data_IF_726471080478
#
_entry.id   IF_726471080478
#
_cell.length_a   1.000
_cell.length_b   1.000
_cell.length_c   1.000
_cell.angle_alpha   90.00
_cell.angle_beta   90.00
_cell.angle_gamma   90.00
#
_symmetry.space_group_name_H-M   'P 1'
#
loop_
_entity.id
_entity.type
_entity.pdbx_description
1 polymer ?
#
# COMPACT_ATOMS: atom_id res chain seq x y z
N UNK A 1 30.94 45.26 21.64
CA UNK A 1 30.41 45.88 20.54
C UNK A 1 28.99 45.01 20.59
N UNK A 2 27.96 45.72 21.36
CA UNK A 2 26.64 45.55 20.96
C UNK A 2 25.78 44.93 19.88
N UNK A 3 26.36 45.82 18.75
CA UNK A 3 25.76 44.94 17.69
C UNK A 3 26.16 43.69 17.02
N UNK A 4 27.53 42.90 16.94
CA UNK A 4 28.00 41.51 16.77
C UNK A 4 27.44 40.88 17.77
N UNK A 5 27.03 41.01 18.97
CA UNK A 5 26.29 40.08 20.03
C UNK A 5 24.13 39.82 19.31
N UNK A 6 24.44 41.07 19.17
CA UNK A 6 22.86 40.73 18.33
C UNK A 6 22.37 40.68 17.11
N UNK A 7 23.89 40.38 16.39
CA UNK A 7 23.62 39.48 15.26
C UNK A 7 23.97 38.55 15.80
N UNK A 8 24.89 37.63 16.48
CA UNK A 8 24.90 36.22 16.74
C UNK A 8 23.87 35.81 17.27
N UNK A 9 23.02 36.53 17.94
CA UNK A 9 21.80 36.12 18.44
C UNK A 9 20.55 36.00 17.53
N UNK A 10 20.60 36.73 16.34
CA UNK A 10 19.61 36.95 15.19
C UNK A 10 20.14 35.41 14.46
N UNK A 11 21.29 35.29 14.27
CA UNK A 11 21.67 34.00 13.44
C UNK A 11 21.61 32.75 14.59
N UNK A 12 21.55 32.76 15.60
CA UNK A 12 21.50 31.46 16.47
C UNK A 12 19.90 31.41 16.53
N UNK A 13 19.29 32.53 16.37
CA UNK A 13 17.36 32.49 16.47
C UNK A 13 17.45 31.72 15.12
N UNK A 14 17.91 32.47 14.26
CA UNK A 14 17.74 31.44 12.70
C UNK A 14 18.28 30.36 12.61
N UNK A 15 19.01 29.81 13.29
CA UNK A 15 19.38 28.48 13.34
C UNK A 15 18.26 27.67 14.08
N UNK A 16 18.03 28.13 15.01
CA UNK A 16 16.86 27.21 16.02
C UNK A 16 15.75 27.04 15.48
N UNK A 17 15.01 28.28 14.52
CA UNK A 17 13.77 27.87 13.74
C UNK A 17 14.21 27.03 12.84
N UNK A 18 15.11 26.56 12.57
CA UNK A 18 15.38 25.79 11.41
C UNK A 18 15.07 24.17 11.73
N UNK A 19 13.73 24.08 12.62
CA UNK A 19 13.59 22.83 13.18
C UNK A 19 13.31 21.54 12.13
N UNK A 20 14.37 21.15 12.53
CA UNK A 20 14.68 19.44 11.12
C UNK A 20 13.60 18.88 11.76
N UNK A 21 13.40 17.89 10.87
CA UNK A 21 12.06 17.33 11.09
C UNK A 21 12.46 15.50 11.27
N UNK A 22 12.57 15.17 12.19
CA UNK A 22 12.55 13.62 12.77
C UNK A 22 11.91 12.76 12.74
N UNK A 23 12.34 11.68 12.04
CA UNK A 23 11.20 10.08 12.01
C UNK A 23 11.27 9.85 13.26
N UNK A 24 10.28 9.57 14.18
CA UNK A 24 9.83 8.98 15.20
C UNK A 24 9.89 7.69 15.73
N UNK A 25 10.50 6.58 14.39
CA UNK A 25 11.30 5.34 14.48
C UNK A 25 12.25 5.23 14.27
N UNK A 26 13.25 6.17 13.80
CA UNK A 26 14.96 5.83 14.08
C UNK A 26 15.39 6.94 14.12
N UNK A 27 15.09 8.40 14.84
CA UNK A 27 15.51 9.28 15.11
C UNK A 27 16.40 9.98 13.82
N UNK A 28 16.20 9.38 12.87
CA UNK A 28 17.29 10.25 11.79
C UNK A 28 16.34 11.94 11.31
N UNK A 29 17.28 12.88 11.29
CA UNK A 29 16.82 14.04 10.81
C UNK A 29 17.06 14.48 9.42
N UNK A 30 16.04 15.13 9.13
CA UNK A 30 15.58 15.68 7.64
C UNK A 30 15.50 17.32 7.20
N UNK A 31 16.65 18.24 6.82
CA UNK A 31 15.78 19.13 6.43
C UNK A 31 14.71 20.03 5.84
N UNK A 32 13.54 18.79 5.47
CA UNK A 32 12.40 19.24 5.06
C UNK A 32 11.46 18.48 5.52
N UNK A 33 10.19 18.82 5.58
CA UNK A 33 8.98 17.67 6.04
C UNK A 33 8.77 16.89 4.55
N UNK A 34 9.14 17.37 3.34
CA UNK A 34 9.40 15.92 2.33
C UNK A 34 10.44 15.54 2.32
N UNK A 35 11.77 15.51 2.87
CA UNK A 35 12.23 14.75 2.72
C UNK A 35 12.35 13.59 4.24
N UNK A 36 11.90 13.73 5.12
CA UNK A 36 10.98 12.77 6.09
C UNK A 36 9.86 12.28 5.89
N UNK A 37 8.79 12.59 4.91
CA UNK A 37 7.86 11.84 4.65
C UNK A 37 8.28 10.92 3.17
N UNK A 38 9.84 11.02 2.75
CA UNK A 38 9.56 10.45 1.72
C UNK A 38 10.89 9.34 2.76
N UNK A 39 11.38 9.67 3.46
CA UNK A 39 12.46 8.55 4.29
C UNK A 39 10.71 7.82 5.28
N UNK A 40 10.02 8.43 5.48
CA UNK A 40 8.30 7.51 6.30
C UNK A 40 7.98 6.54 5.27
N UNK A 41 7.47 7.01 4.10
CA UNK A 41 7.62 5.91 2.83
C UNK A 41 8.45 4.56 2.27
N UNK A 42 9.75 5.01 2.48
CA UNK A 42 10.56 4.38 1.57
C UNK A 42 11.71 3.65 2.40
N UNK A 43 12.15 4.23 4.00
CA UNK A 43 13.25 4.34 4.38
C UNK A 43 13.59 3.58 5.92
N UNK A 44 12.46 4.34 6.50
CA UNK A 44 12.34 4.72 7.93
C UNK A 44 11.87 3.10 8.48
N UNK A 45 11.05 2.82 7.87
CA UNK A 45 9.87 1.55 8.12
C UNK A 45 10.31 0.20 8.19
N UNK A 46 10.81 -0.48 9.61
CA UNK A 46 10.45 -1.54 9.70
C UNK A 46 9.43 -2.44 9.45
N UNK A 47 8.22 -1.79 9.29
CA UNK A 47 6.60 -2.14 8.98
C UNK A 47 6.48 -1.90 7.25
N UNK A 48 6.99 -0.49 6.74
CA UNK A 48 6.96 -0.64 5.11
C UNK A 48 8.17 -1.56 4.08
N UNK A 49 9.03 -1.56 4.72
CA UNK A 49 9.97 -2.38 4.26
C UNK A 49 9.57 -4.07 4.14
N UNK A 50 8.43 -4.24 4.67
CA UNK A 50 8.07 -5.49 4.69
C UNK A 50 6.75 -5.47 3.74
N UNK A 51 6.29 -4.44 3.20
CA UNK A 51 5.23 -4.14 2.30
C UNK A 51 5.75 -3.79 1.30
N UNK A 52 7.69 -3.07 1.11
CA UNK A 52 7.85 -2.79 0.06
C UNK A 52 9.32 -3.46 -0.03
N UNK A 53 9.34 -4.50 -0.99
CA UNK A 53 10.50 -5.39 -1.40
C UNK A 53 11.18 -4.93 -2.59
N UNK A 54 12.43 -4.41 -3.09
CA UNK A 54 12.94 -4.18 -4.31
C UNK A 54 12.02 -3.47 -5.41
N UNK A 55 10.97 -2.69 -5.11
CA UNK A 55 10.20 -1.77 -5.27
C UNK A 55 8.73 -2.34 -6.08
N UNK A 56 8.32 -3.37 -5.15
CA UNK A 56 7.34 -4.11 -4.98
C UNK A 56 6.30 -4.10 -4.14
N UNK A 57 5.23 -3.96 -4.03
CA UNK A 57 4.45 -4.24 -2.64
C UNK A 57 3.91 -5.50 -2.39
N UNK A 58 4.41 -6.18 -1.07
CA UNK A 58 4.22 -7.19 -0.68
C UNK A 58 2.58 -7.00 0.16
N UNK A 59 2.13 -8.44 -0.05
CA UNK A 59 0.92 -8.46 1.18
C UNK A 59 1.46 -8.64 2.62
N UNK A 60 0.62 -7.54 3.19
CA UNK A 60 0.80 -7.79 4.64
C UNK A 60 0.51 -9.12 5.43
N UNK A 61 -0.83 -9.79 5.03
CA UNK A 61 -0.73 -11.16 5.52
C UNK A 61 0.42 -11.82 5.27
N UNK A 62 1.52 -12.27 4.94
CA UNK A 62 2.53 -13.27 5.12
C UNK A 62 1.83 -13.84 3.97
N UNK A 63 1.27 -13.94 3.10
CA UNK A 63 0.77 -14.92 1.95
C UNK A 63 1.65 -14.97 0.96
N UNK A 64 3.06 -14.30 0.82
CA UNK A 64 4.37 -14.45 0.04
C UNK A 64 3.99 -13.60 -1.39
N UNK A 65 3.00 -13.24 -1.78
CA UNK A 65 2.11 -12.42 -2.49
C UNK A 65 3.00 -11.10 -2.63
N UNK A 66 3.69 -10.34 -3.64
CA UNK A 66 3.97 -8.93 -4.13
C UNK A 66 3.27 -7.97 -5.54
N UNK A 67 2.95 -7.24 -5.75
CA UNK A 67 2.74 -6.65 -7.05
C UNK A 67 3.82 -5.31 -7.70
N UNK A 68 3.61 -5.14 -8.62
CA UNK A 68 4.34 -3.73 -8.83
C UNK A 68 3.78 -2.78 -8.86
N UNK A 69 2.68 -2.21 -7.89
CA UNK A 69 1.22 -1.25 -7.62
C UNK A 69 1.05 -1.80 -6.33
N UNK A 70 0.73 -0.15 -5.80
CA UNK A 70 0.20 -0.08 -4.54
C UNK A 70 -1.37 -0.39 -4.55
N UNK A 71 -2.08 -0.08 -6.23
CA UNK A 71 -3.56 -0.80 -6.20
C UNK A 71 -3.97 -2.02 -6.68
N UNK A 72 -2.86 -2.83 -6.94
CA UNK A 72 -2.87 -3.87 -7.13
C UNK A 72 -2.95 -5.11 -6.07
N UNK A 73 -1.87 -4.46 -4.80
CA UNK A 73 -1.72 -5.17 -3.82
C UNK A 73 -3.03 -5.05 -2.83
N UNK A 74 -3.83 -3.44 -2.92
CA UNK A 74 -4.56 -2.92 -1.76
C UNK A 74 -5.77 -4.42 -2.58
N UNK A 75 -6.43 -3.97 -4.19
CA UNK A 75 -7.30 -5.08 -4.78
C UNK A 75 -7.09 -6.50 -4.26
N UNK A 76 -5.52 -7.00 -4.11
CA UNK A 76 -5.58 -8.70 -3.72
C UNK A 76 -6.09 -8.60 -2.22
N UNK A 77 -5.68 -7.71 -1.31
CA UNK A 77 -6.20 -7.77 0.17
C UNK A 77 -7.44 -7.71 0.49
N UNK A 78 -8.16 -6.96 -0.87
CA UNK A 78 -9.87 -6.79 -0.71
C UNK A 78 -10.36 -8.14 -1.13
N UNK A 79 -9.91 -8.63 -2.28
CA UNK A 79 -11.21 -9.67 -3.00
C UNK A 79 -9.68 -10.86 -3.40
N UNK A 80 -9.00 -11.39 -2.70
CA UNK A 80 -7.80 -12.19 -3.03
C UNK A 80 -7.81 -12.44 -1.78
N UNK A 81 -7.12 -11.91 -0.92
CA UNK A 81 -6.18 -12.97 0.25
C UNK A 81 -7.09 -12.75 1.14
N UNK A 82 -7.29 -14.06 1.74
CA UNK A 82 -8.58 -14.35 3.22
C UNK A 82 -9.32 -14.70 2.77
N UNK A 83 -9.79 -14.21 1.13
CA UNK A 83 -11.17 -14.12 1.30
C UNK A 83 -11.77 -15.65 0.61
N UNK A 84 -12.80 -15.99 1.02
CA UNK A 84 -13.42 -17.41 0.58
C UNK A 84 -14.03 -17.60 -1.09
N UNK A 85 -13.96 -18.56 -1.49
CA UNK A 85 -15.10 -18.25 -2.50
C UNK A 85 -16.01 -18.62 -2.80
N UNK A 86 -17.39 -17.54 -3.06
CA UNK A 86 -18.18 -17.21 -2.84
C UNK A 86 -19.56 -17.50 -4.14
N UNK A 87 -18.80 -17.65 -5.36
CA UNK A 87 -19.16 -17.76 -6.83
C UNK A 87 -19.25 -19.38 -7.44
N UNK A 88 -20.02 -19.99 -6.72
CA UNK A 88 -19.95 -21.57 -7.59
C UNK A 88 -20.58 -21.63 -8.98
N UNK A 89 -19.82 -22.48 -9.80
CA UNK A 89 -20.23 -22.92 -11.09
C UNK A 89 -21.55 -23.41 -11.31
N UNK A 90 -22.67 -23.66 -11.93
CA UNK A 90 -23.43 -24.25 -12.52
C UNK A 90 -23.28 -25.57 -12.81
N UNK A 91 -22.58 -25.35 -13.44
CA UNK A 91 -21.87 -26.69 -14.45
C UNK A 91 -20.93 -27.46 -14.27
N UNK A 92 -20.07 -26.90 -13.03
CA UNK A 92 -19.13 -27.59 -12.29
C UNK A 92 -18.23 -27.62 -10.84
N UNK A 93 -17.82 -28.02 -10.00
CA UNK A 93 -17.76 -28.45 -8.74
C UNK A 93 -16.54 -26.86 -8.63
N UNK A 94 -16.24 -25.90 -9.64
CA UNK A 94 -14.99 -25.35 -9.53
C UNK A 94 -15.87 -23.77 -9.15
N UNK A 95 -15.27 -23.15 -8.17
CA UNK A 95 -15.56 -21.71 -7.23
C UNK A 95 -14.48 -20.57 -7.69
N UNK A 96 -15.14 -19.63 -7.70
CA UNK A 96 -14.46 -18.36 -7.53
C UNK A 96 -14.55 -17.37 -6.42
N UNK A 97 -13.91 -16.73 -5.79
CA UNK A 97 -14.19 -15.25 -4.71
C UNK A 97 -14.37 -13.94 -5.66
N UNK A 98 -14.62 -14.31 -7.50
CA UNK A 98 -15.22 -13.23 -7.92
C UNK A 98 -16.03 -13.61 -9.08
N UNK A 99 -17.22 -12.58 -9.20
CA UNK A 99 -18.22 -12.52 -10.40
C UNK A 99 -17.82 -12.86 -11.85
N UNK A 100 -16.48 -11.78 -11.42
CA UNK A 100 -16.05 -11.48 -13.07
C UNK A 100 -14.88 -12.96 -13.51
N UNK A 101 -14.59 -13.67 -12.38
CA UNK A 101 -13.60 -14.69 -12.70
C UNK A 101 -14.27 -15.81 -13.21
N UNK A 102 -15.50 -15.99 -12.50
CA UNK A 102 -16.09 -16.79 -12.62
C UNK A 102 -16.97 -16.87 -13.99
N UNK A 103 -17.68 -16.00 -14.36
CA UNK A 103 -17.61 -14.88 -15.95
C UNK A 103 -17.22 -15.46 -16.75
N UNK A 104 -15.67 -15.18 -16.87
CA UNK A 104 -14.57 -15.75 -17.45
C UNK A 104 -14.47 -17.56 -17.85
N UNK A 105 -14.51 -17.90 -16.56
CA UNK A 105 -14.82 -19.74 -16.41
C UNK A 105 -15.89 -20.03 -17.22
N UNK A 106 -16.95 -19.22 -16.92
CA UNK A 106 -18.13 -20.40 -17.35
C UNK A 106 -18.18 -20.11 -19.49
N UNK A 107 -17.86 -19.28 -19.72
CA UNK A 107 -17.61 -18.81 -21.45
C UNK A 107 -16.58 -19.18 -21.88
N UNK A 108 -15.03 -19.42 -21.02
CA UNK A 108 -13.94 -19.95 -21.65
C UNK A 108 -14.12 -21.38 -21.54
N UNK A 109 -14.61 -22.18 -20.68
CA UNK A 109 -14.75 -23.84 -20.29
C UNK A 109 -15.55 -24.32 -20.69
N UNK A 110 -17.05 -23.92 -20.54
CA UNK A 110 -18.50 -24.19 -20.53
C UNK A 110 -18.72 -23.61 -21.95
N UNK A 111 -17.97 -22.30 -22.72
CA UNK A 111 -18.61 -22.49 -23.99
C UNK A 111 -20.39 -21.70 -23.75
N UNK A 112 -20.56 -21.37 -22.82
CA UNK A 112 -22.00 -20.81 -22.77
C UNK A 112 -21.84 -19.12 -22.37
N UNK A 113 -23.06 -18.60 -22.57
CA UNK A 113 -23.23 -17.13 -22.26
C UNK A 113 -23.79 -17.07 -20.92
N UNK A 114 -22.44 -15.99 -20.30
CA UNK A 114 -22.79 -15.60 -18.73
C UNK A 114 -24.57 -15.67 -18.11
N UNK A 115 -25.23 -16.10 -17.84
CA UNK A 115 -26.31 -15.39 -17.12
C UNK A 115 -25.92 -14.29 -15.55
N UNK A 116 -26.20 -12.88 -15.40
CA UNK A 116 -26.17 -12.56 -14.35
C UNK A 116 -27.19 -12.93 -12.98
N UNK A 117 -28.28 -12.93 -13.52
CA UNK A 117 -29.58 -12.83 -13.02
C UNK A 117 -29.12 -14.48 -11.92
N UNK A 118 -28.50 -14.99 -12.28
CA UNK A 118 -28.36 -16.31 -11.15
C UNK A 118 -27.18 -16.34 -10.36
N UNK A 119 -26.68 -14.56 -10.01
CA UNK A 119 -25.26 -14.74 -8.97
C UNK A 119 -26.06 -13.29 -8.46
N UNK A 120 -26.89 -12.62 -8.57
CA UNK A 120 -27.26 -11.36 -7.81
C UNK A 120 -27.47 -11.46 -6.30
N UNK A 121 -27.08 -10.71 -5.66
CA UNK A 121 -27.58 -10.85 -4.05
C UNK A 121 -28.13 -9.65 -4.27
N UNK A 122 -29.68 -9.65 -3.46
CA UNK A 122 -30.38 -8.83 -2.74
C UNK A 122 -29.46 -8.29 -1.59
#
# INVERSE_FOLDING_TARGET
DFWLNQMVEIEVKKRLIAERHHCPNCGQSYKYKGGLRRHLDFECDVLYSNILRNGRHLCPNNCGRHYKRKGHMNYHLKFECGVQAQFKCPYCSKMSNRKSNLKTHIICVHKVAFDDTLFSND
#
